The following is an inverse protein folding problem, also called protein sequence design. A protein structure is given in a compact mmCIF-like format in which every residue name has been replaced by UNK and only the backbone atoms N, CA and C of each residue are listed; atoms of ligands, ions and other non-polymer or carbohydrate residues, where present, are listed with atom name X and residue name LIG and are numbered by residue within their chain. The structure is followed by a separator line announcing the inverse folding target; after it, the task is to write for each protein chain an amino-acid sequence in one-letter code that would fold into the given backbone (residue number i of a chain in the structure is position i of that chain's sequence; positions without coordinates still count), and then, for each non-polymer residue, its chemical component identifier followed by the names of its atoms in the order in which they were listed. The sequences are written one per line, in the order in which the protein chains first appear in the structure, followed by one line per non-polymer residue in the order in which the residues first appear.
data_IF_455669217013
#
_entry.id   IF_455669217013
#
_cell.length_a   1.000
_cell.length_b   1.000
_cell.length_c   1.000
_cell.angle_alpha   90.00
_cell.angle_beta   90.00
_cell.angle_gamma   90.00
#
_symmetry.space_group_name_H-M   'P 1'
#
loop_
_entity.id
_entity.type
_entity.pdbx_description
1 polymer ?
#
# COMPACT_ATOMS: atom_id res chain seq x y z
N UNK A 1 -10.71 -5.83 24.96
CA UNK A 1 -9.58 -7.04 24.04
C UNK A 1 -9.99 -6.41 22.64
N UNK A 2 -8.79 -5.85 21.45
CA UNK A 2 -9.14 -5.89 20.40
C UNK A 2 -9.27 -6.92 19.93
N UNK A 3 -9.80 -7.27 19.23
CA UNK A 3 -10.09 -8.68 18.00
C UNK A 3 -8.82 -8.22 17.12
N UNK A 4 -8.22 -9.25 17.46
CA UNK A 4 -6.96 -9.54 16.59
C UNK A 4 -7.28 -9.99 15.51
N UNK A 5 -7.78 -9.26 14.40
CA UNK A 5 -8.22 -10.19 13.30
C UNK A 5 -6.43 -10.64 12.80
N UNK A 6 -6.58 -11.62 11.56
CA UNK A 6 -5.20 -12.23 11.31
C UNK A 6 -5.24 -11.78 9.56
N UNK A 7 -4.09 -11.11 10.04
CA UNK A 7 -3.20 -10.23 9.03
C UNK A 7 -3.73 -10.50 7.83
N UNK A 8 -3.88 -9.41 6.63
CA UNK A 8 -3.73 -9.99 5.49
C UNK A 8 -5.38 -10.45 4.64
N UNK A 9 -6.69 -10.14 5.73
CA UNK A 9 -8.13 -10.18 4.97
C UNK A 9 -8.84 -8.83 4.76
N UNK A 10 -9.37 -8.80 3.80
CA UNK A 10 -9.48 -8.00 3.40
C UNK A 10 -10.78 -8.54 2.10
N UNK A 11 -11.86 -7.60 1.99
CA UNK A 11 -13.14 -7.91 1.41
C UNK A 11 -13.41 -6.56 0.10
N UNK A 12 -12.71 -5.68 0.30
CA UNK A 12 -12.79 -4.50 -0.74
C UNK A 12 -11.40 -4.67 -1.32
N UNK A 13 -11.34 -4.04 -2.75
CA UNK A 13 -9.91 -3.63 -3.15
C UNK A 13 -10.84 -1.95 -3.81
N UNK A 14 -9.79 -0.92 -3.64
CA UNK A 14 -10.49 0.27 -4.25
C UNK A 14 -8.96 0.50 -5.37
N UNK A 15 -8.99 0.50 -6.34
CA UNK A 15 -8.66 1.63 -7.22
C UNK A 15 -8.81 2.51 -8.50
N UNK A 16 -7.79 2.89 -8.63
CA UNK A 16 -8.13 4.25 -9.61
C UNK A 16 -7.65 4.08 -11.01
N UNK A 17 -8.24 4.20 -12.14
CA UNK A 17 -7.83 4.03 -13.40
C UNK A 17 -6.82 5.29 -13.99
N UNK A 18 -6.17 4.54 -15.15
CA UNK A 18 -5.21 5.16 -15.22
C UNK A 18 -4.98 6.12 -16.56
N UNK A 19 -4.91 7.07 -16.35
CA UNK A 19 -4.77 8.95 -16.63
C UNK A 19 -4.24 8.66 -18.31
N UNK A 20 -5.16 9.29 -19.22
CA UNK A 20 -4.52 10.08 -20.49
C UNK A 20 -3.23 10.18 -20.74
N UNK A 21 -2.93 11.02 -19.15
CA UNK A 21 -1.54 11.97 -19.03
C UNK A 21 -0.81 11.02 -18.66
N UNK A 22 -0.86 9.42 -18.43
CA UNK A 22 0.01 8.52 -17.61
C UNK A 22 1.35 8.63 -18.50
N UNK A 23 2.74 9.11 -17.40
CA UNK A 23 3.76 8.89 -18.34
C UNK A 23 4.24 10.41 -18.67
N UNK A 24 3.18 11.18 -19.15
CA UNK A 24 3.69 12.80 -19.39
C UNK A 24 4.04 13.22 -17.90
N UNK A 25 5.21 13.57 -17.67
CA UNK A 25 5.97 13.93 -16.40
C UNK A 25 5.69 15.31 -16.45
N UNK A 26 4.84 16.04 -15.50
CA UNK A 26 5.46 17.22 -14.62
C UNK A 26 6.40 17.98 -15.51
N UNK A 27 7.08 18.84 -16.01
CA UNK A 27 8.31 19.53 -16.64
C UNK A 27 9.46 19.12 -15.74
N UNK A 28 10.78 18.59 -16.17
CA UNK A 28 12.08 18.08 -15.93
C UNK A 28 12.45 16.90 -15.67
N UNK A 29 11.60 16.00 -15.56
CA UNK A 29 11.81 14.28 -15.28
C UNK A 29 12.66 13.86 -16.95
N UNK A 30 13.42 13.01 -16.47
CA UNK A 30 14.02 11.93 -17.76
C UNK A 30 12.94 11.36 -17.84
N UNK A 31 12.34 11.02 -18.87
CA UNK A 31 10.92 10.20 -19.15
C UNK A 31 11.34 9.23 -19.63
N UNK A 32 10.44 7.87 -18.69
CA UNK A 32 10.46 6.59 -19.02
C UNK A 32 9.39 6.88 -19.88
N UNK A 33 9.56 6.47 -20.95
CA UNK A 33 9.02 6.12 -22.50
C UNK A 33 7.69 5.04 -22.22
N UNK A 34 6.57 5.51 -21.59
CA UNK A 34 5.85 5.17 -20.82
C UNK A 34 4.76 4.24 -21.56
N UNK A 35 4.21 3.33 -21.53
CA UNK A 35 3.15 2.71 -22.92
C UNK A 35 1.70 2.68 -22.12
N UNK A 36 0.96 3.62 -22.01
CA UNK A 36 0.10 4.10 -21.63
C UNK A 36 -0.68 2.43 -22.20
N UNK A 37 -1.18 1.91 -22.97
CA UNK A 37 -1.62 1.01 -23.44
C UNK A 37 -1.44 -0.32 -22.94
N UNK A 38 -0.13 -0.92 -22.65
CA UNK A 38 0.66 -1.69 -21.27
C UNK A 38 -0.13 -1.36 -20.17
N UNK A 39 0.32 -0.10 -20.04
CA UNK A 39 -0.13 0.36 -18.63
C UNK A 39 -1.79 0.03 -17.89
N UNK A 40 -2.53 0.55 -19.10
CA UNK A 40 -3.82 -0.29 -18.76
C UNK A 40 -4.26 -1.22 -18.97
N UNK A 41 -3.71 -2.23 -19.70
CA UNK A 41 -3.87 -4.00 -20.28
C UNK A 41 -3.40 -4.61 -18.83
N UNK A 42 -2.30 -3.83 -18.29
CA UNK A 42 -1.51 -4.47 -16.58
C UNK A 42 -3.05 -4.47 -15.79
N UNK A 43 -3.42 -3.13 -15.55
CA UNK A 43 -4.47 -2.90 -14.62
C UNK A 43 -5.66 -3.68 -14.95
N UNK A 44 -6.07 -4.07 -16.01
CA UNK A 44 -7.35 -4.32 -16.14
C UNK A 44 -6.96 -5.99 -15.85
N UNK A 45 -5.64 -6.47 -15.82
CA UNK A 45 -5.29 -8.11 -15.40
C UNK A 45 -4.76 -7.87 -13.86
N UNK A 46 -4.06 -7.21 -13.14
CA UNK A 46 -4.69 -7.25 -11.87
C UNK A 46 -6.27 -6.78 -11.44
N UNK A 47 -6.89 -6.06 -11.54
CA UNK A 47 -8.59 -5.64 -11.20
C UNK A 47 -9.02 -7.16 -11.42
N UNK A 48 -8.88 -7.94 -12.90
CA UNK A 48 -9.38 -9.61 -12.72
C UNK A 48 -9.28 -10.25 -11.87
N UNK A 49 -7.74 -10.25 -11.06
CA UNK A 49 -6.92 -11.26 -10.58
C UNK A 49 -7.62 -10.62 -9.03
N UNK A 50 -8.18 -10.06 -8.39
CA UNK A 50 -8.30 -9.27 -7.19
C UNK A 50 -9.87 -9.54 -7.36
N UNK A 51 -10.58 -9.54 -8.88
CA UNK A 51 -12.09 -9.67 -8.52
C UNK A 51 -12.42 -11.08 -9.15
N UNK A 52 -11.84 -11.88 -9.43
CA UNK A 52 -12.14 -13.39 -10.29
C UNK A 52 -11.31 -14.28 -9.09
N UNK A 53 -10.21 -13.94 -8.62
CA UNK A 53 -9.09 -14.80 -8.42
C UNK A 53 -9.18 -15.15 -6.46
N UNK A 54 -9.72 -13.38 -5.98
CA UNK A 54 -9.88 -13.35 -4.74
C UNK A 54 -10.94 -13.22 -4.01
N UNK A 55 -11.91 -12.75 -5.10
CA UNK A 55 -13.47 -12.43 -4.59
C UNK A 55 -13.24 -11.35 -4.01
N UNK A 56 -12.58 -10.33 -4.26
CA UNK A 56 -12.75 -8.95 -3.46
C UNK A 56 -13.72 -8.30 -4.33
N UNK A 57 -14.37 -7.29 -3.61
CA UNK A 57 -15.23 -6.39 -4.30
C UNK A 57 -14.35 -5.13 -4.56
N UNK A 58 -14.55 -5.33 -5.87
CA UNK A 58 -13.10 -4.12 -6.69
C UNK A 58 -14.43 -3.03 -6.73
N UNK A 59 -13.71 -1.94 -6.36
CA UNK A 59 -14.30 -0.24 -6.54
C UNK A 59 -13.54 0.52 -7.49
N UNK A 60 -13.38 1.18 -8.75
CA UNK A 60 -13.04 1.55 -9.64
C UNK A 60 -13.16 2.90 -9.60
N UNK A 61 -12.29 3.77 -8.98
CA UNK A 61 -12.65 5.39 -9.07
C UNK A 61 -11.97 5.69 -11.04
N UNK A 62 -12.85 6.74 -11.03
CA UNK A 62 -12.17 6.79 -12.22
C UNK A 62 -11.41 7.70 -12.79
N UNK A 63 -10.56 7.10 -13.97
CA UNK A 63 -9.35 8.24 -13.86
C UNK A 63 -9.61 10.20 -14.37
N UNK A 64 -8.84 10.61 -14.14
CA UNK A 64 -9.18 12.07 -14.27
C UNK A 64 -7.63 12.55 -14.83
N UNK A 65 -7.27 12.93 -16.65
CA UNK A 65 -6.60 13.61 -17.20
C UNK A 65 -5.47 14.68 -16.96
N UNK A 66 -5.92 15.55 -15.53
CA UNK A 66 -5.68 16.77 -15.01
C UNK A 66 -4.61 16.07 -14.07
N UNK A 67 -4.64 14.42 -13.51
CA UNK A 67 -4.11 14.24 -12.30
C UNK A 67 -2.95 12.98 -12.79
N UNK A 68 -1.89 13.32 -13.60
CA UNK A 68 -0.84 11.93 -14.09
C UNK A 68 -0.75 10.83 -13.05
N UNK A 69 -0.63 11.65 -11.50
CA UNK A 69 -0.51 10.58 -10.84
C UNK A 69 -1.10 10.23 -9.54
N UNK A 70 -2.50 9.92 -10.42
CA UNK A 70 -3.77 9.73 -9.51
C UNK A 70 -3.52 8.33 -9.35
N UNK A 71 -2.99 7.57 -10.44
CA UNK A 71 -3.13 5.48 -10.16
C UNK A 71 -2.97 5.30 -9.00
N UNK A 72 -1.85 6.42 -8.14
CA UNK A 72 -1.04 5.96 -7.06
C UNK A 72 -2.02 6.25 -5.74
N UNK A 73 -3.05 5.64 -5.92
CA UNK A 73 -3.93 5.70 -5.12
C UNK A 73 -3.80 5.34 -3.29
N UNK A 74 -2.59 4.38 -2.93
CA UNK A 74 -2.38 3.83 -1.79
C UNK A 74 -1.50 5.37 -1.10
N UNK A 75 -0.85 6.33 -2.23
CA UNK A 75 -0.03 7.26 -1.56
C UNK A 75 -1.16 8.27 -0.25
N UNK A 76 -2.33 8.39 -0.83
CA UNK A 76 -3.87 9.17 -0.23
C UNK A 76 -4.57 8.69 0.58
N UNK A 77 -4.63 7.43 1.07
CA UNK A 77 -4.91 7.04 2.08
C UNK A 77 -4.50 5.73 2.52
N UNK A 78 -4.31 5.74 4.24
CA UNK A 78 -3.80 4.85 4.88
C UNK A 78 -5.01 4.21 5.55
N UNK A 79 -5.58 3.13 5.51
CA UNK A 79 -6.93 1.86 5.90
C UNK A 79 -6.15 1.57 7.10
N UNK A 80 -6.72 1.10 8.57
CA UNK A 80 -6.29 0.14 9.27
C UNK A 80 -7.88 0.17 10.10
N UNK A 81 -8.50 -1.19 10.09
CA UNK A 81 -9.80 -1.72 10.87
C UNK A 81 -11.39 -0.89 9.92
N UNK A 82 -11.61 -0.11 10.82
CA UNK A 82 -12.67 1.04 10.48
C UNK A 82 -12.62 2.39 10.14
N UNK A 83 -10.96 2.89 10.40
CA UNK A 83 -10.66 3.44 10.60
C UNK A 83 -9.85 4.47 9.31
N UNK A 84 -9.98 5.14 8.33
CA UNK A 84 -8.95 5.58 7.11
C UNK A 84 -8.28 7.16 7.48
N UNK A 85 -7.20 6.71 7.77
CA UNK A 85 -6.42 8.51 7.34
C UNK A 85 -6.28 8.69 5.81
N UNK A 86 -6.81 10.01 5.66
CA UNK A 86 -6.66 10.46 3.97
C UNK A 86 -5.12 11.50 4.41
N UNK A 87 -4.01 11.21 3.52
CA UNK A 87 -2.71 11.61 3.77
C UNK A 87 -2.61 12.72 2.87
N UNK A 88 -1.68 13.35 3.65
CA UNK A 88 -1.14 14.70 2.78
C UNK A 88 -0.04 14.50 1.97
N UNK A 89 -0.10 13.82 0.19
CA UNK A 89 0.61 14.08 0.02
C UNK A 89 1.76 15.27 -0.67
N UNK A 90 2.81 15.35 -0.31
CA UNK A 90 3.94 16.31 -1.00
C UNK A 90 3.66 17.36 -2.05
N UNK A 91 3.11 16.84 -2.82
CA UNK A 91 3.25 17.42 -4.38
C UNK A 91 1.55 17.90 -4.33
N UNK A 92 1.13 19.15 -4.48
CA UNK A 92 -0.10 19.92 -4.37
C UNK A 92 -0.86 19.10 -5.19
N UNK A 93 -0.89 18.93 -6.19
CA UNK A 93 -1.45 18.76 -7.59
C UNK A 93 -2.70 17.25 -7.04
N UNK A 94 -1.23 16.57 -6.48
CA UNK A 94 -1.81 15.07 -5.66
C UNK A 94 -2.94 15.36 -4.36
N UNK A 95 -3.29 16.45 -4.02
CA UNK A 95 -3.94 16.69 -2.84
C UNK A 95 -5.24 16.73 -3.88
N UNK A 96 -5.94 16.83 -4.21
CA UNK A 96 -6.64 17.01 -5.24
C UNK A 96 -7.34 15.51 -5.55
N UNK A 97 -6.54 14.48 -4.85
CA UNK A 97 -6.58 13.15 -5.45
C UNK A 97 -7.75 12.80 -4.10
N UNK A 98 -7.89 13.55 -3.03
CA UNK A 98 -7.95 13.05 -2.00
C UNK A 98 -9.74 12.98 -1.60
N UNK A 99 -10.17 13.79 -2.50
CA UNK A 99 -11.54 14.32 -2.66
C UNK A 99 -12.22 12.83 -2.99
N UNK A 100 -11.78 12.34 -4.28
CA UNK A 100 -12.76 11.16 -4.70
C UNK A 100 -12.69 10.42 -3.80
N UNK A 101 -11.05 9.78 -3.06
CA UNK A 101 -11.10 8.40 -1.99
C UNK A 101 -11.83 8.76 -0.98
N UNK A 102 -11.69 10.34 -0.75
CA UNK A 102 -12.90 10.13 0.66
C UNK A 102 -14.46 9.61 0.59
N UNK A 103 -14.73 10.53 -0.67
CA UNK A 103 -15.92 10.02 -0.64
C UNK A 103 -16.46 8.28 -0.93
N UNK A 104 -15.40 7.76 -1.19
CA UNK A 104 -15.59 6.06 -1.40
C UNK A 104 -15.55 5.76 -0.19
N UNK A 105 -14.46 6.25 0.62
CA UNK A 105 -13.85 5.30 2.04
C UNK A 105 -15.71 5.79 3.02
N UNK A 106 -15.94 7.20 2.82
CA UNK A 106 -17.35 7.47 3.53
C UNK A 106 -18.46 6.80 2.92
N UNK A 107 -18.70 6.45 1.82
CA UNK A 107 -19.63 5.25 1.32
C UNK A 107 -19.48 3.75 1.71
N UNK A 108 -18.26 3.85 1.94
CA UNK A 108 -18.55 2.31 2.85
C UNK A 108 -18.46 2.45 4.04
N UNK A 109 -18.85 3.66 5.07
CA UNK A 109 -18.91 3.85 6.32
C UNK A 109 -17.71 3.53 7.16
N UNK A 110 -16.26 3.87 6.34
CA UNK A 110 -15.18 3.78 7.18
C UNK A 110 -15.04 5.86 8.05
N UNK A 111 -14.58 5.38 9.55
CA UNK A 111 -14.44 6.75 9.99
C UNK A 111 -13.05 7.60 9.28
N UNK A 112 -13.21 8.14 8.55
CA UNK A 112 -12.60 9.28 7.62
C UNK A 112 -12.34 10.29 8.17
N UNK A 113 -10.63 10.25 8.47
CA UNK A 113 -9.86 11.17 9.04
C UNK A 113 -8.90 12.35 8.11
N UNK A 114 -8.91 13.47 8.35
CA UNK A 114 -7.92 13.81 7.39
C UNK A 114 -6.62 14.73 8.02
N UNK A 115 -5.60 14.22 7.41
CA UNK A 115 -4.20 14.82 7.89
C UNK A 115 -4.11 16.28 7.55
N UNK A 116 -4.56 17.31 8.45
CA UNK A 116 -5.16 18.76 8.00
C UNK A 116 -3.39 19.66 7.89
N UNK A 117 -3.57 20.85 7.79
CA UNK A 117 -3.08 21.78 7.54
C UNK A 117 -2.34 22.83 8.67
N UNK A 118 -0.99 22.47 9.49
CA UNK A 118 -0.79 23.06 10.22
C UNK A 118 -1.07 24.56 10.21
N UNK A 119 -1.34 24.69 11.90
CA UNK A 119 -1.37 26.20 11.59
C UNK A 119 0.11 26.72 12.33
N UNK A 120 0.16 27.93 11.60
CA UNK A 120 2.01 28.42 12.28
C UNK A 120 2.79 28.38 11.18
N UNK A 121 3.16 28.29 10.28
CA UNK A 121 4.03 28.28 9.32
C UNK A 121 5.24 27.33 8.97
N UNK A 122 5.08 26.24 9.94
CA UNK A 122 5.89 24.81 9.63
C UNK A 122 5.87 24.58 8.32
N UNK A 123 6.18 24.03 7.89
CA UNK A 123 6.71 23.42 6.25
C UNK A 123 4.96 21.88 6.32
N UNK A 124 3.91 22.19 7.37
CA UNK A 124 3.16 20.89 7.80
C UNK A 124 3.64 19.58 7.58
N UNK A 125 2.27 18.59 7.76
CA UNK A 125 2.27 17.48 7.48
C UNK A 125 2.04 16.92 6.54
N UNK A 126 3.48 15.72 6.13
CA UNK A 126 3.54 15.44 4.69
C UNK A 126 3.54 13.68 5.22
N UNK A 127 2.69 12.97 4.31
CA UNK A 127 2.58 11.84 4.29
C UNK A 127 2.48 10.84 3.07
N UNK A 128 2.90 10.25 2.39
CA UNK A 128 2.50 9.17 1.49
C UNK A 128 2.53 7.78 1.72
N UNK A 129 1.37 7.06 1.59
CA UNK A 129 0.77 5.94 2.31
C UNK A 129 1.70 4.21 1.68
N UNK A 130 2.76 5.13 0.87
CA UNK A 130 3.96 3.70 0.49
C UNK A 130 4.64 4.10 0.99
N UNK A 131 4.78 4.98 2.46
CA UNK A 131 6.05 5.17 3.36
C UNK A 131 5.56 4.54 4.59
N UNK A 132 4.37 3.86 4.40
CA UNK A 132 3.69 3.40 5.89
C UNK A 132 3.37 1.63 5.83
N UNK A 133 4.21 0.90 6.41
CA UNK A 133 4.57 -0.77 6.22
C UNK A 133 3.80 -0.92 7.45
N UNK A 134 2.18 -1.26 7.45
CA UNK A 134 1.55 -1.89 8.40
C UNK A 134 1.84 -3.60 8.60
N UNK A 135 2.75 -4.18 9.75
CA UNK A 135 2.81 -5.85 9.46
C UNK A 135 1.80 -6.49 9.98
N UNK A 136 0.50 -5.76 10.45
CA UNK A 136 -0.47 -6.38 11.41
C UNK A 136 -0.07 -6.42 12.93
N UNK A 137 1.13 -5.76 13.72
CA UNK A 137 1.25 -5.74 15.00
C UNK A 137 1.42 -4.47 15.39
N UNK A 138 2.41 -3.46 14.33
CA UNK A 138 2.84 -2.39 14.35
C UNK A 138 2.76 -1.48 12.70
N UNK A 139 3.57 -0.42 12.91
CA UNK A 139 3.74 0.38 11.61
C UNK A 139 4.83 0.88 11.40
N UNK A 140 5.48 0.68 10.38
CA UNK A 140 6.78 1.45 10.23
C UNK A 140 6.57 2.69 9.24
N UNK A 141 6.87 3.76 9.46
CA UNK A 141 6.73 4.80 8.26
C UNK A 141 8.23 5.27 8.16
N UNK A 142 8.55 5.20 6.76
CA UNK A 142 9.63 5.58 6.34
C UNK A 142 9.64 7.29 5.79
N UNK A 143 10.83 7.88 6.81
CA UNK A 143 11.03 9.20 6.64
C UNK A 143 11.70 9.42 5.04
N UNK A 144 11.44 10.10 4.09
CA UNK A 144 11.71 10.29 2.86
C UNK A 144 11.21 11.63 2.63
N UNK A 145 11.85 11.99 1.21
CA UNK A 145 11.23 13.32 0.47
C UNK A 145 9.70 13.38 0.66
N UNK A 146 8.95 13.21 0.64
CA UNK A 146 7.47 12.74 0.74
C UNK A 146 7.02 12.84 1.65
N UNK A 147 7.79 11.93 2.99
CA UNK A 147 7.24 11.69 4.04
C UNK A 147 8.19 12.32 5.37
N UNK A 148 7.41 13.14 6.06
CA UNK A 148 8.10 14.13 7.35
C UNK A 148 7.66 13.17 8.71
N UNK A 149 8.58 13.62 9.31
CA UNK A 149 8.50 12.96 11.25
C UNK A 149 6.82 13.59 11.58
N UNK A 150 6.40 15.41 11.10
CA UNK A 150 5.06 15.32 11.38
C UNK A 150 3.77 14.43 10.92
N UNK A 151 3.84 14.14 9.38
CA UNK A 151 2.92 13.34 8.86
C UNK A 151 3.12 11.58 9.98
N UNK A 152 3.89 11.23 10.56
CA UNK A 152 4.03 9.90 11.03
C UNK A 152 2.76 10.20 12.18
N UNK A 153 3.98 11.71 13.37
CA UNK A 153 2.75 11.40 14.43
C UNK A 153 1.62 11.66 14.31
N UNK A 154 1.07 12.59 12.87
CA UNK A 154 -0.63 12.20 12.46
C UNK A 154 -1.23 10.76 12.61
N UNK A 155 -0.14 9.92 12.38
CA UNK A 155 -0.91 8.88 11.74
C UNK A 155 -0.40 7.40 12.92
N UNK A 156 0.28 8.11 13.80
CA UNK A 156 0.47 7.46 15.39
C UNK A 156 -0.55 7.80 16.11
N UNK A 157 -1.68 8.98 16.06
CA UNK A 157 -2.19 10.12 16.45
C UNK A 157 -3.60 9.02 16.45
N UNK A 158 -3.68 9.25 14.86
CA UNK A 158 -4.85 8.54 14.11
C UNK A 158 -5.42 6.66 14.65
N UNK A 159 -3.97 6.08 14.79
CA UNK A 159 -3.76 4.25 14.75
C UNK A 159 -3.33 4.22 16.56
N UNK A 160 -3.92 4.93 17.52
CA UNK A 160 -3.05 4.78 18.71
C UNK A 160 -3.20 3.47 19.33
N UNK A 161 -3.99 2.67 18.54
CA UNK A 161 -3.54 0.81 19.33
C UNK A 161 -2.89 0.32 18.68
N UNK A 162 -1.84 0.72 17.72
CA UNK A 162 -0.43 0.33 17.26
C UNK A 162 0.61 1.16 17.59
N UNK A 163 1.93 0.72 17.84
CA UNK A 163 3.04 1.09 17.53
C UNK A 163 3.21 1.83 16.19
N UNK A 164 3.69 3.14 16.59
CA UNK A 164 4.55 4.10 15.03
C UNK A 164 6.03 4.11 15.26
N UNK A 165 6.62 3.48 14.81
CA UNK A 165 8.50 3.48 14.89
C UNK A 165 8.68 4.26 13.23
N UNK A 166 9.49 5.35 13.33
CA UNK A 166 9.94 6.28 11.70
C UNK A 166 11.22 5.13 11.39
N UNK A 167 11.33 5.18 10.17
CA UNK A 167 12.69 4.63 10.11
C UNK A 167 13.61 5.79 8.61
N UNK A 168 14.70 5.43 8.45
CA UNK A 168 15.09 6.18 7.33
C UNK A 168 15.08 5.33 6.03
N UNK A 169 14.95 6.05 4.91
CA UNK A 169 14.53 5.69 3.38
C UNK A 169 15.82 5.94 2.91
N UNK A 170 16.46 5.31 2.14
CA UNK A 170 17.79 6.26 1.69
C UNK A 170 17.44 6.05 -0.01
N UNK A 171 17.75 6.41 -0.69
CA UNK A 171 17.93 6.52 -2.44
C UNK A 171 17.00 7.98 -2.97
N UNK A 172 16.28 8.34 -2.10
CA UNK A 172 14.82 8.90 -2.44
C UNK A 172 14.02 8.06 -2.97
N UNK A 173 13.69 7.13 -2.36
CA UNK A 173 12.69 6.02 -2.52
C UNK A 173 11.66 6.31 -1.94
N UNK A 174 10.73 5.33 -1.93
CA UNK A 174 9.34 5.44 -0.31
C UNK A 174 9.78 3.91 0.03
N UNK A 175 9.49 3.74 1.60
CA UNK A 175 9.90 2.71 2.09
C UNK A 175 9.25 1.21 1.31
N UNK A 176 7.75 1.46 1.00
CA UNK A 176 7.16 0.63 0.16
C UNK A 176 7.94 -0.39 -1.27
N UNK A 177 8.84 0.69 -1.71
CA UNK A 177 9.75 0.38 -2.86
C UNK A 177 11.19 -0.52 -2.66
N UNK A 178 11.00 -0.64 -1.62
CA UNK A 178 12.48 -1.77 -0.75
C UNK A 178 11.57 -2.98 -0.30
N UNK A 179 10.73 -2.61 0.42
CA UNK A 179 9.90 -3.90 1.36
C UNK A 179 8.54 -3.96 1.46
N UNK A 180 7.54 -4.72 1.75
CA UNK A 180 6.06 -5.19 1.98
C UNK A 180 5.83 -6.19 2.74
N UNK A 181 5.02 -6.75 3.47
CA UNK A 181 4.82 -7.89 3.89
C UNK A 181 4.55 -8.88 2.92
N UNK A 182 4.85 -10.18 2.80
CA UNK A 182 4.55 -11.74 2.15
C UNK A 182 4.06 -12.29 2.81
N UNK A 183 3.58 -12.69 4.11
CA UNK A 183 3.28 -13.19 4.80
C UNK A 183 2.69 -12.22 6.46
N UNK A 184 2.07 -13.18 7.14
CA UNK A 184 1.63 -13.12 8.45
C UNK A 184 3.51 -13.34 8.71
N UNK A 185 3.45 -12.04 9.63
CA UNK A 185 5.37 -12.03 10.35
C UNK A 185 6.32 -12.20 9.10
N UNK A 186 6.44 -12.09 8.00
CA UNK A 186 6.91 -12.38 7.20
C UNK A 186 7.16 -10.89 6.23
N UNK A 187 8.57 -10.07 6.39
CA UNK A 187 9.06 -8.67 5.68
C UNK A 187 9.78 -9.87 4.04
N UNK A 188 9.16 -8.92 3.65
CA UNK A 188 10.06 -9.35 2.05
C UNK A 188 10.92 -7.91 1.51
N UNK A 189 11.96 -8.23 1.96
CA UNK A 189 12.74 -6.74 1.38
C UNK A 189 14.04 -6.76 0.37
N UNK A 190 14.25 -6.11 -0.10
CA UNK A 190 15.39 -5.58 -1.01
C UNK A 190 16.62 -6.24 0.10
N UNK A 191 17.63 -6.63 -1.15
CA UNK A 191 18.70 -6.72 -0.52
C UNK A 191 19.77 -5.93 -0.71
N UNK A 192 19.30 -4.53 -1.58
CA UNK A 192 20.41 -3.67 -1.52
C UNK A 192 20.96 -2.57 -0.22
N UNK A 193 22.03 -1.81 -0.45
CA UNK A 193 22.52 -1.68 0.42
C UNK A 193 21.75 -0.61 1.31
N UNK A 194 20.80 0.50 0.82
CA UNK A 194 19.64 1.07 1.39
C UNK A 194 18.09 0.30 2.12
N UNK A 195 18.37 -0.91 1.49
CA UNK A 195 16.97 -1.34 2.26
C UNK A 195 17.84 -2.44 2.84
N UNK A 196 19.00 -2.85 3.46
CA UNK A 196 19.75 -3.50 4.30
C UNK A 196 19.94 -2.68 5.66
N UNK A 197 19.80 -1.50 5.30
CA UNK A 197 20.08 -0.37 6.59
C UNK A 197 18.96 -0.21 6.82
N UNK A 198 17.87 0.22 6.25
CA UNK A 198 16.35 0.81 6.69
C UNK A 198 15.96 -0.78 7.57
N UNK A 199 16.28 -1.82 7.48
CA UNK A 199 15.69 -3.47 7.98
C UNK A 199 16.75 -3.30 8.99
N UNK A 200 18.29 -3.29 9.18
CA UNK A 200 18.42 -3.07 10.54
C UNK A 200 18.35 -1.71 11.88
N UNK A 201 17.73 -1.03 11.11
CA UNK A 201 16.83 0.13 12.48
C UNK A 201 15.00 -0.48 12.61
N UNK A 202 15.27 -1.32 11.32
CA UNK A 202 13.55 -1.90 11.84
C UNK A 202 13.62 -2.84 13.11
N UNK A 203 14.79 -3.75 12.72
CA UNK A 203 14.61 -4.96 13.95
C UNK A 203 15.17 -4.45 15.00
N UNK A 204 16.06 -2.61 15.11
CA UNK A 204 16.35 -2.19 16.65
C UNK A 204 14.79 -1.72 17.29
N UNK A 205 13.87 -1.50 16.56
CA UNK A 205 12.94 -0.83 17.32
C UNK A 205 11.26 -1.83 17.03
N UNK A 206 11.37 -2.63 17.22
CA UNK A 206 10.75 -3.65 17.16
C UNK A 206 10.96 -4.63 18.15
N UNK A 207 10.11 -4.84 19.09
CA UNK A 207 10.40 -6.15 20.12
C UNK A 207 9.23 -7.47 19.19
N UNK A 208 9.08 -7.26 18.13
CA UNK A 208 8.24 -8.61 17.39
C UNK A 208 9.19 -9.13 16.18
N UNK A 209 9.15 -10.89 16.33
CA UNK A 209 10.05 -11.31 15.35
C UNK A 209 9.43 -11.52 14.15
N UNK A 210 9.87 -11.16 13.02
CA UNK A 210 9.73 -11.15 11.87
C UNK A 210 10.81 -11.73 11.09
N UNK A 211 10.31 -12.84 10.41
CA UNK A 211 11.24 -13.44 9.05
C UNK A 211 11.22 -12.65 8.15
N UNK A 212 12.51 -12.35 7.63
CA UNK A 212 13.03 -11.74 6.38
C UNK A 212 13.01 -12.37 5.41
N UNK A 213 12.68 -11.82 4.03
CA UNK A 213 12.73 -13.00 2.83
C UNK A 213 12.97 -11.72 2.20
N UNK A 214 14.89 -12.20 1.69
CA UNK A 214 15.37 -10.89 1.29
C UNK A 214 15.66 -11.60 -0.68
N UNK A 215 15.56 -10.34 -0.93
CA UNK A 215 14.86 -10.11 -2.80
C UNK A 215 16.13 -9.53 -3.53
N UNK A 216 16.72 -9.55 -4.49
CA UNK A 216 17.86 -9.52 -5.67
C UNK A 216 17.76 -8.03 -5.80
N UNK A 217 16.14 -7.88 -6.13
CA UNK A 217 15.58 -6.88 -7.16
C UNK A 217 14.43 -5.79 -5.70
N UNK A 218 15.00 -4.69 -5.96
CA UNK A 218 14.48 -3.63 -5.47
C UNK A 218 12.51 -3.58 -5.58
N UNK A 219 12.49 -3.96 -6.68
CA UNK A 219 11.11 -3.97 -7.64
C UNK A 219 10.53 -5.34 -6.94
N UNK A 220 11.06 -6.39 -6.88
CA UNK A 220 10.61 -7.51 -6.16
C UNK A 220 10.23 -7.59 -4.75
N UNK A 221 10.70 -6.55 -4.36
CA UNK A 221 10.47 -6.49 -2.61
C UNK A 221 8.57 -5.84 -2.69
N UNK A 222 7.95 -5.28 -3.38
CA UNK A 222 6.45 -4.50 -3.29
C UNK A 222 5.50 -5.65 -3.99
N UNK A 223 5.46 -6.51 -2.73
CA UNK A 223 4.62 -7.80 -3.33
C UNK A 223 3.32 -7.28 -2.31
N UNK A 224 1.87 -7.73 -2.49
CA UNK A 224 0.83 -8.13 -1.78
C UNK A 224 0.10 -9.22 -1.12
N UNK A 225 0.52 -8.97 -0.14
CA UNK A 225 0.07 -10.48 0.41
C UNK A 225 -1.73 -10.60 0.82
N UNK A 226 -2.55 -11.52 0.27
CA UNK A 226 -4.15 -11.30 1.23
C UNK A 226 -4.39 -12.91 1.40
N UNK A 227 -4.77 -13.12 2.45
CA UNK A 227 -5.29 -13.79 3.24
C UNK A 227 -6.51 -14.34 2.24
N UNK A 228 -6.37 -16.03 1.42
CA UNK A 228 -7.86 -16.16 0.62
C UNK A 228 -8.76 -16.79 1.69
N UNK A 229 -9.84 -16.81 1.38
CA UNK A 229 -11.26 -17.40 1.62
C UNK A 229 -11.38 -18.76 2.47
N UNK A 230 -10.57 -19.64 1.67
CA UNK A 230 -10.30 -21.09 1.76
C UNK A 230 -9.13 -21.64 2.20
N UNK A 231 -8.38 -20.81 3.08
CA UNK A 231 -6.99 -20.80 3.68
C UNK A 231 -5.45 -21.12 3.02
N UNK A 232 -6.26 -20.38 1.77
CA UNK A 232 -4.59 -20.67 0.81
C UNK A 232 -4.80 -19.20 0.63
N UNK A 233 -3.86 -18.59 0.90
CA UNK A 233 -2.82 -17.75 1.11
C UNK A 233 -2.53 -16.99 -0.62
N UNK A 234 -2.44 -16.07 -0.51
CA UNK A 234 -2.01 -15.18 -2.10
C UNK A 234 -0.93 -14.27 -1.88
N UNK A 235 -0.30 -14.45 -2.85
CA UNK A 235 1.04 -13.39 -2.61
C UNK A 235 1.20 -12.89 -4.11
N UNK A 236 1.10 -11.48 -4.70
CA UNK A 236 0.84 -10.64 -5.81
C UNK A 236 2.50 -9.74 -5.37
N UNK A 237 3.14 -10.42 -6.99
CA UNK A 237 4.02 -9.91 -6.68
C UNK A 237 4.98 -10.01 -8.40
N UNK A 238 5.86 -9.35 -8.78
CA UNK A 238 6.48 -8.69 -9.91
C UNK A 238 6.22 -9.83 -10.91
N UNK A 239 6.59 -10.02 -12.34
CA UNK A 239 6.44 -11.15 -13.47
C UNK A 239 8.18 -11.79 -13.20
N UNK A 240 8.08 -13.04 -13.65
CA UNK A 240 9.59 -13.20 -14.05
C UNK A 240 10.01 -12.56 -15.41
N UNK A 241 9.25 -12.48 -16.12
CA UNK A 241 9.75 -11.14 -17.04
C UNK A 241 10.76 -10.13 -16.53
N UNK A 242 9.76 -9.39 -15.30
CA UNK A 242 10.41 -8.31 -14.63
C UNK A 242 11.40 -8.40 -13.76
N UNK A 243 11.28 -9.25 -12.71
CA UNK A 243 11.97 -9.71 -11.81
C UNK A 243 12.68 -11.48 -11.87
N UNK A 244 13.55 -11.59 -12.94
CA UNK A 244 14.16 -13.04 -12.92
C UNK A 244 14.72 -13.62 -12.43
N UNK A 245 15.53 -12.79 -11.60
CA UNK A 245 16.51 -13.53 -9.68
C UNK A 245 15.65 -13.27 -9.02
N UNK A 246 14.47 -12.80 -8.64
CA UNK A 246 13.72 -12.77 -7.58
C UNK A 246 13.05 -13.99 -7.47
N UNK A 247 12.01 -14.05 -8.58
CA UNK A 247 10.91 -14.68 -8.65
C UNK A 247 11.03 -16.49 -8.17
N UNK A 248 12.25 -16.90 -8.51
CA UNK A 248 12.93 -17.99 -7.52
C UNK A 248 13.16 -17.81 -6.21
N UNK A 249 13.13 -17.48 -5.18
CA UNK A 249 13.17 -16.94 -4.14
C UNK A 249 11.90 -16.55 -3.77
N UNK A 250 11.01 -16.39 -3.47
CA UNK A 250 9.98 -16.00 -3.72
C UNK A 250 8.73 -17.17 -3.83
N UNK A 251 9.15 -18.10 -4.58
CA UNK A 251 8.19 -18.83 -4.65
C UNK A 251 9.10 -20.35 -3.62
N UNK A 252 10.10 -20.16 -3.05
CA UNK A 252 10.79 -20.80 -2.08
C UNK A 252 10.41 -20.88 -0.25
N UNK A 253 10.41 -19.38 -0.56
CA UNK A 253 10.47 -18.80 1.06
C UNK A 253 8.68 -18.55 1.17
N UNK A 254 7.18 -19.05 0.15
CA UNK A 254 6.46 -18.72 0.39
C UNK A 254 5.26 -19.95 0.17
N UNK A 255 4.36 -20.43 1.25
CA UNK A 255 3.48 -21.20 0.85
C UNK A 255 2.11 -21.06 -0.20
N UNK A 256 2.52 -19.22 -0.60
CA UNK A 256 1.75 -19.06 -0.59
C UNK A 256 1.67 -18.93 -2.38
N UNK A 257 0.20 -19.08 -3.26
CA UNK A 257 0.02 -19.04 -4.85
C UNK A 257 -0.02 -17.75 -5.20
N UNK A 258 1.82 -17.85 -5.86
CA UNK A 258 1.92 -16.41 -6.69
C UNK A 258 0.81 -15.96 -7.65
N UNK A 259 0.06 -14.84 -7.64
CA UNK A 259 -0.09 -14.42 -8.91
C UNK A 259 0.77 -13.05 -9.93
N UNK A 260 1.03 -13.62 -10.83
CA UNK A 260 2.25 -12.83 -11.41
C UNK A 260 1.88 -11.26 -11.58
N UNK A 261 2.34 -10.03 -11.49
CA UNK A 261 1.63 -9.04 -11.81
C UNK A 261 3.10 -7.72 -12.42
N UNK A 262 2.68 -6.81 -12.76
CA UNK A 262 3.91 -5.72 -12.65
C UNK A 262 3.56 -4.91 -11.59
N UNK A 263 5.25 -4.36 -11.19
CA UNK A 263 5.61 -3.59 -10.06
C UNK A 263 4.78 -2.01 -9.85
N UNK A 264 4.02 -1.83 -10.72
CA UNK A 264 4.38 -0.40 -11.16
C UNK A 264 2.39 -0.36 -9.96
N UNK A 265 1.85 -0.48 -9.67
CA UNK A 265 0.61 -0.85 -9.28
C UNK A 265 0.28 -0.80 -7.62
N UNK A 266 -0.39 0.37 -7.24
CA UNK A 266 -0.36 0.55 -5.91
C UNK A 266 -1.90 0.48 -5.59
N UNK A 267 -2.88 -0.78 -4.64
CA UNK A 267 -4.10 -0.56 -4.34
C UNK A 267 -4.25 -0.65 -3.11
N UNK A 268 -5.59 0.15 -2.80
CA UNK A 268 -5.47 0.58 -1.49
C UNK A 268 -6.59 -0.58 -0.91
N UNK A 269 -6.46 -2.00 0.04
CA UNK A 269 -7.08 -2.77 0.17
C UNK A 269 -7.94 -2.41 1.54
N UNK A 270 -8.77 -2.85 1.53
CA UNK A 270 -10.10 -2.59 3.11
C UNK A 270 -10.84 -4.02 3.11
N UNK A 271 -10.17 -3.81 4.50
CA UNK A 271 -11.11 -4.91 5.58
C UNK A 271 -12.34 -4.32 6.29
N UNK A 272 -13.57 -5.24 5.49
CA UNK A 272 -14.63 -4.84 5.64
C UNK A 272 -15.98 -6.01 6.74
N UNK A 273 -16.04 -5.85 7.71
CA UNK A 273 -16.81 -6.94 7.75
C UNK A 273 -18.24 -6.72 8.24
N UNK A 274 -18.84 -7.48 7.42
CA UNK A 274 -20.33 -7.73 7.43
C UNK A 274 -20.53 -8.52 8.97
N UNK A 275 -20.76 -7.76 10.10
CA UNK A 275 -21.81 -8.21 10.79
C UNK A 275 -23.31 -7.28 11.07
N UNK A 276 -23.94 -7.98 9.99
CA UNK A 276 -25.07 -7.60 10.45
C UNK A 276 -25.92 -8.43 9.39
N UNK A 277 -26.36 -9.64 9.04
CA UNK A 277 -27.33 -10.46 8.35
C UNK A 277 -27.65 -11.62 9.60
N UNK A 278 -27.69 -11.63 10.16
CA UNK A 278 -28.53 -12.85 11.09
C UNK A 278 -29.73 -12.33 12.41
N UNK A 279 -30.83 -11.20 11.77
CA UNK A 279 -31.43 -11.33 12.00
C UNK A 279 -32.93 -11.19 11.22
N UNK A 280 -33.15 -11.89 10.35
CA UNK A 280 -34.55 -12.39 9.40
C UNK A 280 -34.96 -13.88 8.78
N UNK A 281 -34.58 -14.15 9.64
CA UNK A 281 -35.69 -15.39 10.08
C UNK A 281 -36.42 -15.40 11.45
N UNK A 282 -38.04 -14.85 10.84
CA UNK A 282 -38.75 -15.03 11.71
C UNK A 282 -39.22 -17.32 11.93
N UNK A 283 -39.77 -17.27 12.87
CA UNK A 283 -39.77 -18.72 13.75
C UNK A 283 -40.15 -20.01 12.48
#
# INVERSE_FOLDING_TARGET
MANIYPYGCFTHAVVRGIPESFGKLAEGGEGFQTDLAKAQRQMGVLTGALRQKLGLQLIEIPAVSELPESWRIEDVAVIQGDTALITRPLKQQRRDEAEAVRRVLSELKLTVLEMGDEEGGSAGATLEGSDVLFTGKEFFVGISKHTNHRGAEVLADTFKDFAVSTVPVCGGSRLKNICSMGGPDTIIISSSDGAKKTLRVMEQLTDHHYEILSVPEDVAANCIYIRGPAKVDFLLHPTVEECPNSIPVSNRGCSVKALSFCHRWKTILINQWFSNFLHQVPP
#
